data_IF_632927292790
#
_entry.id   IF_632927292790
#
_cell.length_a   1.000
_cell.length_b   1.000
_cell.length_c   1.000
_cell.angle_alpha   90.00
_cell.angle_beta   90.00
_cell.angle_gamma   90.00
#
_symmetry.space_group_name_H-M   'P 1'
#
loop_
_entity.id
_entity.type
_entity.pdbx_description
1 polymer ?
#
# COMPACT_ATOMS: atom_id res chain seq x y z
N UNK A 1 7.11 -64.66 -28.77
CA UNK A 1 6.31 -63.42 -28.51
C UNK A 1 6.14 -62.70 -27.53
N UNK A 2 7.57 -61.77 -27.31
CA UNK A 2 7.39 -60.80 -26.04
C UNK A 2 6.75 -59.44 -26.61
N UNK A 3 5.62 -58.88 -25.87
CA UNK A 3 4.48 -58.01 -25.80
C UNK A 3 5.82 -56.96 -25.05
N UNK A 4 6.15 -55.88 -25.84
CA UNK A 4 6.88 -54.30 -24.69
C UNK A 4 5.89 -53.71 -24.06
N UNK A 5 5.50 -53.43 -23.32
CA UNK A 5 4.33 -52.39 -22.90
C UNK A 5 5.09 -50.95 -22.75
N UNK A 6 4.97 -50.38 -23.58
CA UNK A 6 5.61 -48.62 -22.99
C UNK A 6 4.84 -48.16 -22.54
N UNK A 7 5.07 -47.79 -21.50
CA UNK A 7 4.14 -47.21 -20.42
C UNK A 7 4.95 -45.35 -20.58
N UNK A 8 4.17 -44.87 -21.17
CA UNK A 8 4.06 -43.26 -21.65
C UNK A 8 3.59 -42.61 -20.26
N UNK A 9 5.16 -41.85 -20.09
CA UNK A 9 5.36 -40.84 -18.57
C UNK A 9 4.66 -39.39 -19.36
N UNK A 10 3.34 -39.44 -19.10
CA UNK A 10 3.11 -37.36 -19.29
C UNK A 10 3.97 -36.71 -18.34
N UNK A 11 4.41 -35.91 -18.82
CA UNK A 11 5.04 -35.42 -17.56
C UNK A 11 4.09 -33.56 -17.88
N UNK A 12 3.23 -33.52 -16.92
CA UNK A 12 2.34 -32.20 -17.26
C UNK A 12 3.10 -31.20 -16.38
N UNK A 13 3.92 -30.46 -17.48
CA UNK A 13 4.77 -29.33 -17.26
C UNK A 13 3.92 -27.92 -16.59
N UNK A 14 3.65 -27.87 -15.40
CA UNK A 14 2.47 -26.93 -14.62
C UNK A 14 3.41 -25.77 -14.91
N UNK A 15 3.51 -24.68 -16.00
CA UNK A 15 3.66 -23.03 -15.98
C UNK A 15 2.89 -22.43 -14.89
N UNK A 16 3.58 -22.29 -14.13
CA UNK A 16 3.25 -21.41 -13.14
C UNK A 16 3.27 -19.87 -13.63
N UNK A 17 2.72 -19.19 -14.15
CA UNK A 17 2.82 -17.84 -14.45
C UNK A 17 3.16 -16.95 -13.41
N UNK A 18 4.44 -16.20 -13.58
CA UNK A 18 5.06 -15.48 -12.36
C UNK A 18 3.62 -14.08 -12.23
N UNK A 19 3.51 -14.01 -11.10
CA UNK A 19 2.58 -13.40 -10.37
C UNK A 19 3.85 -12.21 -10.55
N UNK A 20 3.51 -10.91 -11.51
CA UNK A 20 3.88 -10.40 -11.40
C UNK A 20 3.54 -8.93 -10.75
N UNK A 21 4.30 -8.44 -9.19
CA UNK A 21 4.27 -7.43 -8.70
C UNK A 21 3.98 -5.93 -9.70
N UNK A 22 2.93 -5.49 -9.23
CA UNK A 22 2.52 -4.27 -9.81
C UNK A 22 2.86 -3.24 -9.00
N UNK A 23 3.32 -2.25 -9.73
CA UNK A 23 4.46 -0.85 -9.02
C UNK A 23 3.74 0.06 -9.51
N UNK A 24 3.39 0.82 -8.93
CA UNK A 24 2.59 2.34 -9.11
C UNK A 24 3.51 3.88 -8.66
N UNK A 25 3.41 4.57 -9.12
CA UNK A 25 4.35 5.63 -8.91
C UNK A 25 3.80 7.44 -8.42
N UNK A 26 3.82 7.52 -7.63
CA UNK A 26 3.18 9.13 -7.90
C UNK A 26 4.79 10.21 -7.15
N UNK A 27 4.53 11.15 -7.55
CA UNK A 27 5.29 12.29 -6.85
C UNK A 27 4.60 13.76 -6.53
N UNK A 28 5.80 14.30 -5.64
CA UNK A 28 4.95 15.55 -5.45
C UNK A 28 5.10 16.44 -6.65
N UNK A 29 3.74 17.73 -6.48
CA UNK A 29 3.81 18.28 -7.43
C UNK A 29 5.34 19.51 -7.90
N UNK A 30 5.39 20.27 -7.05
CA UNK A 30 6.64 20.71 -7.06
C UNK A 30 7.72 20.79 -5.84
N UNK A 31 8.00 19.58 -5.92
CA UNK A 31 8.85 18.92 -4.99
C UNK A 31 9.49 17.69 -5.79
N UNK A 32 10.51 16.74 -4.74
CA UNK A 32 11.20 15.89 -4.85
C UNK A 32 11.07 14.77 -4.23
N UNK A 33 9.82 14.64 -3.55
CA UNK A 33 8.96 13.52 -2.78
C UNK A 33 8.57 12.64 -3.79
N UNK A 34 8.97 11.41 -3.38
CA UNK A 34 8.22 10.22 -4.84
C UNK A 34 7.45 9.17 -3.84
N UNK A 35 6.24 8.48 -4.05
CA UNK A 35 5.78 7.27 -3.29
C UNK A 35 5.64 6.63 -4.53
N UNK A 36 6.41 5.34 -3.63
CA UNK A 36 6.25 4.12 -4.87
C UNK A 36 4.92 2.85 -3.83
N UNK A 37 4.10 2.27 -4.48
CA UNK A 37 2.93 1.71 -3.82
C UNK A 37 3.74 -0.18 -4.86
N UNK A 38 3.40 -1.14 -4.14
CA UNK A 38 3.80 -2.29 -4.44
C UNK A 38 2.52 -3.12 -4.33
N UNK A 39 2.17 -3.82 -5.09
CA UNK A 39 0.86 -4.09 -5.13
C UNK A 39 0.98 -5.97 -5.84
N UNK A 40 1.41 -6.87 -4.78
CA UNK A 40 1.24 -7.98 -4.62
C UNK A 40 0.17 -8.78 -3.83
N UNK A 41 0.67 -9.96 -2.57
CA UNK A 41 0.11 -10.51 -1.84
C UNK A 41 -0.31 -9.64 -0.63
N UNK A 42 0.76 -7.95 -0.96
CA UNK A 42 -0.13 -7.14 0.24
C UNK A 42 -0.12 -5.77 -0.54
N UNK A 43 -0.64 -4.65 -0.05
CA UNK A 43 -0.01 -3.55 -0.04
C UNK A 43 0.94 -2.95 0.62
N UNK A 44 2.45 -2.64 -0.24
CA UNK A 44 3.49 -2.39 0.55
C UNK A 44 3.50 -0.39 -0.08
N UNK A 45 4.08 0.31 0.42
CA UNK A 45 4.45 1.89 0.13
C UNK A 45 5.91 2.10 0.69
N UNK A 46 6.82 2.88 0.16
CA UNK A 46 7.84 3.18 0.42
C UNK A 46 7.95 4.82 -0.13
N UNK A 47 8.71 5.37 0.37
CA UNK A 47 8.69 7.09 0.02
C UNK A 47 10.56 7.50 -0.04
N UNK A 48 10.90 8.25 -1.16
CA UNK A 48 12.04 8.58 -1.65
C UNK A 48 12.14 10.81 -1.45
N UNK A 49 12.82 10.68 -0.83
CA UNK A 49 12.88 12.53 -1.45
C UNK A 49 14.03 12.66 -1.30
N UNK A 50 14.26 13.13 -3.36
CA UNK A 50 15.93 13.54 -3.93
C UNK A 50 16.32 12.42 -3.99
N UNK A 51 17.73 11.93 -3.80
CA UNK A 51 17.80 10.68 -3.57
C UNK A 51 17.71 9.96 -2.10
N UNK A 52 17.24 10.16 -1.18
CA UNK A 52 17.14 9.76 -0.24
C UNK A 52 16.19 9.03 -0.02
N UNK A 53 15.93 7.65 0.15
CA UNK A 53 15.12 7.21 0.76
C UNK A 53 14.44 7.28 2.51
N UNK A 54 13.23 7.71 2.28
CA UNK A 54 12.88 8.13 3.65
C UNK A 54 12.16 6.72 4.38
N UNK A 55 11.39 6.35 4.08
CA UNK A 55 10.89 5.03 4.05
C UNK A 55 10.56 3.65 2.97
N UNK A 56 11.44 2.52 3.88
CA UNK A 56 11.19 1.26 3.85
C UNK A 56 10.22 0.92 2.98
N UNK A 57 10.07 -0.35 2.13
CA UNK A 57 8.62 -0.46 1.94
C UNK A 57 7.93 -0.84 2.70
N UNK A 58 6.91 -0.68 3.46
CA UNK A 58 6.29 -1.06 4.20
C UNK A 58 4.53 -1.07 4.04
N UNK A 59 4.41 -2.31 5.13
CA UNK A 59 2.84 -2.96 4.79
C UNK A 59 1.61 -2.01 5.11
N UNK A 60 0.57 -1.96 4.57
CA UNK A 60 -0.63 -1.65 5.06
C UNK A 60 -1.65 -2.80 4.91
N UNK A 61 -2.61 -2.67 6.23
CA UNK A 61 -3.90 -3.40 5.92
C UNK A 61 -4.39 -3.17 7.36
N UNK A 62 -5.92 -3.28 7.16
CA UNK A 62 -6.78 -3.35 7.58
C UNK A 62 -8.09 -4.25 7.93
N UNK A 63 -8.06 -5.31 9.11
CA UNK A 63 -9.01 -6.19 9.31
C UNK A 63 -9.81 -5.69 9.94
N UNK A 64 -10.89 -6.51 9.12
CA UNK A 64 -12.48 -5.79 9.66
C UNK A 64 -13.31 -7.62 10.06
N UNK A 65 -14.87 -7.66 10.63
CA UNK A 65 -14.87 -8.73 10.89
C UNK A 65 -15.56 -9.34 9.55
N UNK A 66 -15.57 -8.50 8.21
CA UNK A 66 -15.79 -9.14 6.74
C UNK A 66 -14.31 -9.82 6.27
N UNK A 67 -13.63 -8.81 5.87
CA UNK A 67 -12.52 -9.02 5.15
C UNK A 67 -11.23 -8.43 5.81
N UNK A 68 -9.85 -8.47 5.02
CA UNK A 68 -9.12 -7.71 5.48
C UNK A 68 -8.40 -7.29 4.28
N UNK A 69 -8.77 -5.71 4.28
CA UNK A 69 -8.04 -4.68 3.49
C UNK A 69 -6.49 -4.76 3.14
N UNK A 70 -6.15 -4.84 2.10
CA UNK A 70 -4.58 -4.98 1.94
C UNK A 70 -3.63 -5.82 1.60
N UNK A 71 -4.34 -7.41 1.99
CA UNK A 71 -4.22 -8.56 1.72
C UNK A 71 -4.85 -9.04 0.17
N UNK A 72 -3.95 -9.84 -0.24
CA UNK A 72 -3.96 -10.28 -1.35
C UNK A 72 -4.84 -9.57 -2.74
N UNK A 73 -4.38 -8.18 -2.65
CA UNK A 73 -5.27 -6.80 -3.15
C UNK A 73 -5.67 -7.38 -4.89
N UNK A 74 -7.23 -7.51 -4.79
CA UNK A 74 -7.17 -7.61 -6.35
C UNK A 74 -7.39 -6.36 -7.27
N UNK A 75 -6.79 -5.31 -7.65
CA UNK A 75 -6.81 -3.57 -8.49
C UNK A 75 -7.30 -4.28 -9.23
N UNK A 76 -8.53 -3.55 -9.51
CA UNK A 76 -9.56 -3.53 -10.74
C UNK A 76 -9.05 -2.12 -11.55
N UNK A 77 -8.66 -1.26 -10.89
CA UNK A 77 -8.12 0.11 -11.51
C UNK A 77 -7.69 0.93 -10.74
N UNK A 78 -6.56 1.48 -11.58
CA UNK A 78 -5.65 2.75 -10.71
C UNK A 78 -5.89 3.66 -11.89
N UNK A 79 -6.11 4.94 -10.54
CA UNK A 79 -5.94 6.26 -11.62
C UNK A 79 -4.86 7.50 -10.75
N UNK A 80 -4.47 8.17 -11.16
CA UNK A 80 -3.38 9.35 -10.63
C UNK A 80 -4.13 11.04 -11.05
N UNK A 81 -4.18 11.50 -10.65
CA UNK A 81 -4.68 12.96 -10.51
C UNK A 81 -3.92 13.83 -9.86
N UNK A 82 -3.76 15.37 -10.22
CA UNK A 82 -3.22 16.36 -9.60
C UNK A 82 -4.23 16.99 -8.69
N UNK A 83 -4.06 17.64 -7.71
CA UNK A 83 -4.71 18.52 -7.14
C UNK A 83 -3.67 19.75 -6.87
N UNK A 84 -3.93 20.91 -7.38
CA UNK A 84 -3.28 22.06 -7.74
C UNK A 84 -3.80 22.65 -6.37
N UNK A 85 -3.32 23.57 -4.87
CA UNK A 85 -3.90 24.62 -4.61
C UNK A 85 -2.25 25.94 -4.37
N UNK A 86 -2.71 26.82 -4.41
CA UNK A 86 -1.88 27.93 -4.47
C UNK A 86 -1.40 28.42 -3.30
N UNK A 87 -1.95 27.60 -1.83
CA UNK A 87 -1.39 27.88 -0.66
C UNK A 87 -0.03 26.78 -0.46
N UNK A 88 0.13 25.42 -0.95
CA UNK A 88 0.60 24.32 -0.31
C UNK A 88 1.48 23.84 -1.69
N UNK A 89 0.59 24.55 -3.04
CA UNK A 89 1.34 23.60 -3.97
C UNK A 89 0.32 22.01 -4.13
N UNK A 90 -0.25 21.62 -3.66
CA UNK A 90 -1.34 20.91 -3.78
C UNK A 90 -0.55 19.61 -3.81
N UNK A 91 -1.25 18.25 -3.96
CA UNK A 91 -0.54 17.37 -4.01
C UNK A 91 -0.97 16.18 -5.36
N UNK A 92 -0.16 15.26 -5.99
CA UNK A 92 -0.12 14.08 -6.37
C UNK A 92 -1.45 12.69 -5.97
N UNK A 93 -2.35 12.38 -6.36
CA UNK A 93 -3.17 11.34 -5.59
C UNK A 93 -3.06 9.80 -6.82
N UNK A 94 -3.08 8.79 -5.92
CA UNK A 94 -3.02 7.64 -6.99
C UNK A 94 -4.61 6.91 -6.24
N UNK A 95 -5.20 6.67 -6.78
CA UNK A 95 -6.51 5.81 -6.49
C UNK A 95 -6.01 4.40 -6.77
N UNK A 96 -6.06 3.42 -5.65
CA UNK A 96 -6.13 1.94 -6.24
C UNK A 96 -7.84 1.68 -5.71
N UNK A 97 -8.67 0.97 -6.86
CA UNK A 97 -9.83 0.44 -6.68
C UNK A 97 -9.93 -0.72 -6.59
N UNK A 98 -9.63 -1.52 -5.63
CA UNK A 98 -10.19 -2.92 -4.76
C UNK A 98 -11.26 -3.34 -5.19
N UNK A 99 -11.72 -4.49 -4.60
CA UNK A 99 -12.95 -5.30 -3.66
C UNK A 99 -13.20 -4.58 -2.57
N UNK A 100 -14.44 -4.29 -2.91
CA UNK A 100 -14.98 -3.97 -1.32
C UNK A 100 -14.06 -2.30 -1.03
N UNK A 101 -13.21 -1.69 -1.42
CA UNK A 101 -12.50 -0.93 -0.57
C UNK A 101 -11.63 0.02 -1.75
N UNK A 102 -10.96 1.09 -1.70
CA UNK A 102 -10.39 1.75 -2.03
C UNK A 102 -9.09 1.61 -1.41
N UNK A 103 -7.60 2.06 -2.07
CA UNK A 103 -6.61 2.99 -1.71
C UNK A 103 -6.22 4.11 -1.62
N UNK A 104 -6.32 5.41 -1.08
CA UNK A 104 -5.76 6.29 -1.94
C UNK A 104 -4.39 6.52 -0.96
N UNK A 105 -3.52 7.05 -1.98
CA UNK A 105 -1.98 7.34 -1.90
C UNK A 105 -1.77 9.41 -2.36
N UNK A 106 -0.98 10.32 -0.89
CA UNK A 106 -0.65 11.28 -1.80
C UNK A 106 0.40 11.48 -1.69
N UNK A 107 1.08 12.34 -2.66
CA UNK A 107 2.26 12.94 -2.38
C UNK A 107 2.40 14.75 -2.32
N UNK A 108 2.55 14.97 -1.25
CA UNK A 108 2.56 16.71 -0.93
C UNK A 108 4.06 16.86 -1.45
N UNK A 109 4.43 18.25 -1.35
CA UNK A 109 5.68 18.93 -1.42
C UNK A 109 6.64 18.04 0.12
N UNK A 110 6.08 18.19 0.90
CA UNK A 110 7.37 17.40 1.91
C UNK A 110 6.53 16.41 3.42
N UNK A 111 5.43 15.73 2.29
CA UNK A 111 4.52 14.74 3.21
C UNK A 111 3.68 13.67 2.33
N UNK A 112 4.34 12.51 2.31
CA UNK A 112 2.91 11.34 1.87
C UNK A 112 1.92 10.92 2.97
N UNK A 113 1.04 10.54 2.57
CA UNK A 113 -0.15 10.32 3.23
C UNK A 113 -0.88 8.94 2.65
N UNK A 114 -1.48 8.02 3.23
CA UNK A 114 -2.48 7.15 2.55
C UNK A 114 -3.63 7.25 3.66
N UNK A 115 -4.89 6.59 3.25
CA UNK A 115 -6.06 5.49 4.17
C UNK A 115 -6.70 4.74 3.34
N UNK A 116 -7.28 4.15 3.64
CA UNK A 116 -8.10 2.66 3.23
C UNK A 116 -9.02 3.22 3.33
N UNK A 117 -9.96 3.12 2.16
CA UNK A 117 -11.30 3.90 2.28
C UNK A 117 -12.36 2.27 1.76
N UNK A 118 -12.87 2.25 2.59
CA UNK A 118 -13.95 0.90 2.27
C UNK A 118 -14.88 1.36 2.23
N UNK A 119 -16.02 0.78 0.73
CA UNK A 119 -17.04 1.18 0.21
C UNK A 119 -18.18 0.71 0.65
N UNK A 120 -18.15 0.03 1.86
CA UNK A 120 -19.59 -0.86 2.34
C UNK A 120 -19.20 -0.03 3.94
N UNK A 121 -20.30 0.37 4.63
CA UNK A 121 -20.05 0.59 6.16
C UNK A 121 -19.51 -0.87 6.94
N UNK A 122 -18.53 -0.55 7.81
CA UNK A 122 -17.60 -1.39 8.52
C UNK A 122 -17.94 -1.52 9.88
N UNK A 123 -18.62 -2.50 10.37
CA UNK A 123 -19.29 -2.90 11.91
C UNK A 123 -18.38 -3.00 12.61
N UNK A 124 -17.09 -3.65 12.91
CA UNK A 124 -16.08 -3.50 13.40
C UNK A 124 -14.44 -3.89 13.03
N UNK A 125 -13.93 -2.84 13.44
CA UNK A 125 -12.36 -2.98 13.11
C UNK A 125 -11.52 -4.06 14.05
N UNK A 126 -10.97 -5.04 13.54
CA UNK A 126 -10.13 -6.22 14.59
C UNK A 126 -9.14 -5.67 14.75
N UNK A 127 -8.26 -5.41 13.41
CA UNK A 127 -7.13 -4.74 13.42
C UNK A 127 -6.43 -4.27 12.35
N UNK A 128 -5.85 -3.32 12.79
CA UNK A 128 -4.83 -2.26 11.79
C UNK A 128 -3.06 -2.90 11.43
N UNK A 129 -2.83 -3.17 10.39
CA UNK A 129 -0.94 -2.79 10.23
C UNK A 129 -0.72 -1.53 9.51
N UNK A 130 0.40 -0.65 10.29
CA UNK A 130 0.40 0.63 9.77
C UNK A 130 1.78 0.60 10.08
N UNK A 131 2.71 -0.38 8.86
CA UNK A 131 4.01 -0.11 9.19
C UNK A 131 4.47 1.11 8.45
N UNK A 132 5.54 1.11 9.12
CA UNK A 132 6.59 2.68 9.28
C UNK A 132 8.13 2.11 9.15
N UNK A 133 9.11 1.46 8.51
CA UNK A 133 10.27 0.92 8.00
C UNK A 133 11.05 2.42 7.51
N UNK A 134 11.87 2.94 8.34
CA UNK A 134 13.02 3.90 8.59
C UNK A 134 14.03 3.21 8.52
N UNK A 135 15.25 4.21 7.11
CA UNK A 135 16.11 3.37 6.72
C UNK A 135 17.09 3.82 7.97
N UNK A 136 17.03 4.69 9.36
CA UNK A 136 17.70 4.89 10.38
C UNK A 136 17.27 5.32 11.27
N UNK A 137 17.80 5.14 12.57
CA UNK A 137 17.38 6.03 13.70
C UNK A 137 16.58 7.42 14.08
N UNK A 138 16.13 7.40 14.01
CA UNK A 138 15.17 8.86 14.08
C UNK A 138 14.23 9.24 14.69
N UNK A 139 14.56 10.47 15.30
CA UNK A 139 13.34 10.86 16.40
C UNK A 139 11.80 11.11 15.85
N UNK A 140 11.26 10.30 16.18
CA UNK A 140 9.55 10.27 16.17
C UNK A 140 8.47 11.06 17.55
N UNK A 141 7.80 11.98 17.05
CA UNK A 141 6.44 13.00 17.70
C UNK A 141 5.51 11.94 17.51
N UNK A 142 5.19 11.01 18.42
CA UNK A 142 3.98 10.47 18.66
C UNK A 142 3.34 11.01 19.64
N UNK A 143 2.06 11.20 19.32
CA UNK A 143 1.17 11.77 20.53
C UNK A 143 0.60 10.30 21.16
N UNK A 144 0.89 10.58 22.38
CA UNK A 144 0.39 9.99 23.84
C UNK A 144 -1.09 10.33 23.93
N UNK A 145 -1.75 9.29 23.60
CA UNK A 145 -3.38 9.95 24.34
C UNK A 145 -3.55 8.78 25.90
N UNK A 146 -3.11 9.76 27.20
CA UNK A 146 -2.92 8.88 28.28
C UNK A 146 -4.89 8.61 28.99
N UNK A 147 -5.33 8.62 28.17
CA UNK A 147 -6.69 8.52 28.71
C UNK A 147 -7.72 8.29 26.90
N UNK A 148 -8.95 8.09 27.06
CA UNK A 148 -9.75 7.95 26.10
C UNK A 148 -10.92 9.08 26.40
N UNK A 149 -10.52 10.38 26.29
CA UNK A 149 -11.40 11.95 26.93
C UNK A 149 -10.44 12.62 25.85
N UNK A 150 -9.94 12.04 24.93
CA UNK A 150 -9.22 12.91 23.88
C UNK A 150 -8.86 14.56 24.36
N UNK A 151 -7.32 14.09 24.38
CA UNK A 151 -6.45 15.34 24.55
C UNK A 151 -5.45 15.01 24.01
N UNK A 152 -4.58 15.52 23.05
CA UNK A 152 -3.72 15.41 22.65
C UNK A 152 -2.55 16.50 23.48
N UNK A 153 -1.34 16.13 23.82
CA UNK A 153 -0.66 16.32 25.24
C UNK A 153 0.50 15.75 23.73
N UNK A 154 1.50 17.28 23.90
CA UNK A 154 2.49 17.40 23.13
C UNK A 154 3.78 16.80 24.21
N UNK A 155 4.51 15.94 24.34
CA UNK A 155 5.74 15.78 25.18
C UNK A 155 6.87 16.15 24.28
#
# INVERSE_FOLDING_TARGET
MRTKFITSFMLALVCGLPITAKVYTIQSLLGDLVVNVHVDKSITWAVTKGKTQVLQPSVISLQTDKQTFGVNPKVHKASVTNWKNDDNGGYQRLLLSCNGYDVEFRAFMNAAAYRIIPKKTINKVLNETSEYRFVGDYQAFVPYVNDNRGGERWC
#
